data_IF_960898680867
#
_entry.id   IF_960898680867
#
_cell.length_a   1.000
_cell.length_b   1.000
_cell.length_c   1.000
_cell.angle_alpha   90.00
_cell.angle_beta   90.00
_cell.angle_gamma   90.00
#
_symmetry.space_group_name_H-M   'P 1'
#
loop_
_entity.id
_entity.type
_entity.pdbx_description
1 polymer ?
#
# COMPACT_ATOMS: atom_id res chain seq x y z
N UNK A 1 -10.94 9.18 -4.93
CA UNK A 1 -11.50 9.86 -6.79
C UNK A 1 -12.64 10.60 -6.44
N UNK A 2 -13.46 10.10 -5.79
CA UNK A 2 -15.20 10.28 -5.11
C UNK A 2 -15.33 11.28 -4.49
N UNK A 3 -14.36 11.52 -3.14
CA UNK A 3 -14.13 12.21 -2.42
C UNK A 3 -13.82 13.84 -3.20
N UNK A 4 -13.41 14.19 -4.37
CA UNK A 4 -12.30 15.24 -4.46
C UNK A 4 -12.93 15.47 -6.01
N UNK A 5 -13.42 14.73 -6.75
CA UNK A 5 -14.18 14.85 -8.23
C UNK A 5 -15.46 14.64 -8.13
N UNK A 6 -16.17 15.84 -8.67
CA UNK A 6 -17.85 15.76 -8.20
C UNK A 6 -18.23 15.39 -9.96
N UNK A 7 -16.98 15.31 -10.47
CA UNK A 7 -17.54 14.83 -12.58
C UNK A 7 -17.77 13.61 -12.04
N UNK A 8 -17.77 12.49 -11.15
CA UNK A 8 -17.78 11.23 -11.27
C UNK A 8 -19.00 10.68 -9.95
N UNK A 9 -20.03 11.43 -9.42
CA UNK A 9 -20.71 11.42 -8.71
C UNK A 9 -22.16 10.51 -9.14
N UNK A 10 -22.40 11.32 -10.45
CA UNK A 10 -23.16 10.30 -11.02
C UNK A 10 -23.08 9.32 -12.01
N UNK A 11 -21.80 8.83 -11.99
CA UNK A 11 -20.96 7.99 -12.91
C UNK A 11 -20.79 6.67 -11.92
N UNK A 12 -20.68 6.93 -10.89
CA UNK A 12 -20.31 5.80 -9.85
C UNK A 12 -22.05 5.27 -9.43
N UNK A 13 -22.73 4.15 -9.70
CA UNK A 13 -23.75 2.95 -9.06
C UNK A 13 -23.45 3.02 -7.94
N UNK A 14 -22.45 1.93 -7.70
CA UNK A 14 -22.42 1.48 -6.44
C UNK A 14 -20.50 1.62 -6.40
N UNK A 15 -20.40 1.26 -5.08
CA UNK A 15 -19.00 0.68 -4.67
C UNK A 15 -18.62 -0.05 -3.79
N UNK A 16 -18.01 -1.38 -3.98
CA UNK A 16 -17.87 -2.41 -3.48
C UNK A 16 -16.24 -2.55 -3.12
N UNK A 17 -15.85 -2.49 -2.20
CA UNK A 17 -14.15 -2.39 -1.40
C UNK A 17 -14.30 -3.33 -0.84
N UNK A 18 -13.03 -4.18 -1.33
CA UNK A 18 -12.59 -5.45 -0.39
C UNK A 18 -11.45 -4.53 0.18
N UNK A 19 -11.51 -5.13 1.41
CA UNK A 19 -10.61 -4.29 2.12
C UNK A 19 -10.03 -3.05 2.16
N UNK A 20 -10.90 -2.03 1.97
CA UNK A 20 -10.43 -0.83 2.14
C UNK A 20 -9.96 -0.30 2.98
N UNK A 21 -8.92 0.68 2.38
CA UNK A 21 -7.73 1.41 3.79
C UNK A 21 -7.96 2.74 2.91
N UNK A 22 -8.37 3.55 4.60
CA UNK A 22 -8.32 5.48 4.53
C UNK A 22 -7.28 5.48 5.31
N UNK A 23 -7.59 4.70 6.59
CA UNK A 23 -6.41 4.81 7.91
C UNK A 23 -5.74 3.75 8.18
N UNK A 24 -4.29 3.81 8.58
CA UNK A 24 -3.36 3.33 8.78
C UNK A 24 -2.90 3.25 9.89
N UNK A 25 -3.28 3.72 11.07
CA UNK A 25 -2.61 3.52 12.25
C UNK A 25 -2.52 2.31 12.88
N UNK A 26 -3.53 1.24 12.78
CA UNK A 26 -3.50 0.06 12.88
C UNK A 26 -3.13 -1.01 12.18
N UNK A 27 -2.13 -0.57 11.20
CA UNK A 27 -1.96 -1.60 10.29
C UNK A 27 -0.90 -2.63 10.80
N UNK A 28 -1.02 -3.91 10.70
CA UNK A 28 -0.15 -4.65 11.40
C UNK A 28 1.21 -5.43 10.27
N UNK A 29 0.71 -5.34 8.81
CA UNK A 29 1.83 -5.55 7.87
C UNK A 29 3.23 -4.79 8.17
N UNK A 30 4.26 -4.68 8.43
CA UNK A 30 5.64 -4.49 8.86
C UNK A 30 6.10 -3.54 8.10
N UNK A 31 6.15 -3.68 6.44
CA UNK A 31 6.54 -3.26 5.45
C UNK A 31 6.35 -1.76 5.70
N UNK A 32 5.08 -1.19 5.87
CA UNK A 32 5.14 0.51 5.67
C UNK A 32 5.16 0.99 7.25
N UNK A 33 5.26 0.60 8.69
CA UNK A 33 5.90 0.73 9.54
C UNK A 33 7.11 1.26 9.85
N UNK A 34 7.88 -0.23 9.16
CA UNK A 34 9.18 -0.16 9.02
C UNK A 34 9.48 1.25 7.88
N UNK A 35 9.14 1.70 7.10
CA UNK A 35 9.20 1.99 6.27
C UNK A 35 9.11 3.82 6.46
N UNK A 36 7.90 4.05 7.43
CA UNK A 36 7.94 5.38 8.13
C UNK A 36 9.03 5.75 9.43
N UNK A 37 9.37 4.39 10.35
CA UNK A 37 10.25 5.01 10.84
C UNK A 37 11.82 5.18 10.21
N UNK A 38 12.13 4.46 9.32
CA UNK A 38 13.52 4.94 8.54
C UNK A 38 13.33 5.93 7.55
N UNK A 39 12.26 6.53 7.47
CA UNK A 39 12.11 7.37 6.43
C UNK A 39 12.87 8.28 5.78
N UNK A 40 13.72 9.06 6.49
CA UNK A 40 15.20 10.03 6.03
C UNK A 40 15.99 8.92 5.47
N UNK A 41 16.49 7.81 6.00
CA UNK A 41 17.34 7.28 5.46
C UNK A 41 16.75 6.58 3.89
N UNK A 42 15.88 5.73 4.41
CA UNK A 42 15.54 5.05 3.15
C UNK A 42 15.63 5.91 1.65
N UNK A 43 14.80 7.39 1.86
CA UNK A 43 14.80 8.70 1.08
C UNK A 43 16.31 9.60 0.21
N UNK A 44 17.07 8.88 1.56
CA UNK A 44 18.49 9.29 1.07
C UNK A 44 19.09 8.18 0.04
N UNK A 45 18.37 7.06 0.18
CA UNK A 45 18.95 6.06 -0.28
C UNK A 45 18.62 6.32 -2.08
N UNK A 46 17.18 6.13 -1.60
CA UNK A 46 16.51 6.31 -3.24
C UNK A 46 17.00 7.45 -4.16
N UNK A 47 17.36 8.37 -3.37
CA UNK A 47 17.98 10.15 -4.14
C UNK A 47 19.07 9.65 -4.64
N UNK A 48 19.68 8.86 -3.99
CA UNK A 48 21.36 8.65 -4.02
C UNK A 48 21.47 7.55 -5.30
N UNK A 49 20.87 6.63 -5.70
CA UNK A 49 20.78 5.21 -6.08
C UNK A 49 19.58 6.10 -7.75
N UNK A 50 19.15 7.00 -7.26
CA UNK A 50 18.41 7.51 -8.24
C UNK A 50 16.97 6.60 -8.80
N UNK A 51 16.53 6.13 -8.05
CA UNK A 51 15.67 5.10 -7.93
C UNK A 51 14.42 6.51 -7.23
N UNK A 52 12.97 5.59 -8.71
CA UNK A 52 11.55 6.40 -8.37
C UNK A 52 10.48 5.47 -8.11
N UNK A 53 11.21 4.14 -7.89
CA UNK A 53 10.61 2.50 -7.92
C UNK A 53 10.66 1.77 -6.86
N UNK A 54 9.69 1.24 -6.20
CA UNK A 54 9.56 0.49 -4.60
C UNK A 54 9.22 -0.33 -5.31
N UNK A 55 9.72 -1.39 -4.84
CA UNK A 55 9.61 -2.86 -5.17
C UNK A 55 9.31 -3.24 -6.83
N UNK A 56 9.95 -3.01 -7.64
CA UNK A 56 9.40 -3.01 -9.11
C UNK A 56 9.78 -4.49 -9.58
N UNK A 57 8.87 -5.20 -10.45
CA UNK A 57 8.78 -6.49 -10.84
C UNK A 57 10.45 -6.57 -11.95
N UNK A 58 11.03 -7.90 -11.23
CA UNK A 58 11.98 -8.22 -12.09
C UNK A 58 12.21 -9.56 -12.22
N UNK A 59 12.89 -10.25 -13.22
CA UNK A 59 12.30 -11.35 -14.22
C UNK A 59 13.39 -12.31 -13.65
N UNK A 60 14.30 -11.75 -12.48
CA UNK A 60 15.40 -12.98 -11.54
C UNK A 60 14.16 -13.03 -10.43
N UNK A 61 13.99 -12.30 -9.86
CA UNK A 61 12.97 -12.57 -8.60
C UNK A 61 11.84 -13.34 -9.11
N UNK A 62 11.19 -13.40 -10.11
CA UNK A 62 9.90 -14.18 -10.81
C UNK A 62 10.23 -15.47 -10.60
N UNK A 63 11.91 -15.57 -11.37
CA UNK A 63 12.16 -16.67 -11.79
C UNK A 63 12.61 -17.48 -10.39
N UNK A 64 12.66 -16.70 -9.22
CA UNK A 64 13.13 -17.16 -7.80
C UNK A 64 11.64 -17.99 -7.53
N UNK A 65 10.91 -17.13 -7.65
CA UNK A 65 9.82 -17.16 -6.67
C UNK A 65 9.03 -18.59 -7.57
N UNK A 66 9.38 -18.67 -8.93
CA UNK A 66 8.64 -20.37 -9.53
C UNK A 66 9.23 -21.23 -8.97
N UNK A 67 10.42 -21.28 -8.61
CA UNK A 67 11.66 -22.51 -7.83
C UNK A 67 11.52 -22.40 -6.77
N UNK A 68 11.45 -21.40 -6.00
CA UNK A 68 11.52 -21.45 -4.22
C UNK A 68 10.05 -21.37 -3.80
N UNK A 69 9.43 -21.29 -4.31
CA UNK A 69 7.42 -21.03 -3.24
C UNK A 69 7.16 -22.70 -3.72
N UNK A 70 7.32 -23.22 -4.55
CA UNK A 70 6.38 -24.77 -4.48
C UNK A 70 6.42 -25.13 -3.35
N UNK A 71 5.54 -26.14 -3.68
CA UNK A 71 4.88 -26.92 -2.61
C UNK A 71 6.16 -28.24 -2.33
N UNK A 72 6.36 -27.85 -1.08
CA UNK A 72 7.29 -28.10 -0.43
C UNK A 72 8.94 -28.18 -0.61
N UNK A 73 9.04 -26.48 -1.21
CA UNK A 73 10.21 -26.47 -1.42
C UNK A 73 10.51 -25.59 -0.15
N UNK A 74 12.01 -26.49 0.46
CA UNK A 74 12.65 -25.49 1.31
C UNK A 74 12.63 -23.99 1.62
N UNK A 75 12.08 -22.93 0.67
CA UNK A 75 12.31 -21.58 0.65
C UNK A 75 10.38 -20.94 0.74
N UNK A 76 9.78 -21.75 0.76
CA UNK A 76 8.35 -21.55 0.84
C UNK A 76 7.68 -20.66 1.60
N UNK A 77 8.60 -20.90 2.82
CA UNK A 77 8.47 -20.04 3.80
C UNK A 77 9.03 -17.96 3.50
N UNK A 78 9.72 -18.36 2.83
CA UNK A 78 10.29 -16.85 2.42
C UNK A 78 9.03 -16.35 1.53
N UNK A 79 8.67 -17.10 0.68
CA UNK A 79 7.11 -16.51 -0.16
C UNK A 79 6.23 -16.34 0.30
N UNK A 80 5.74 -16.29 1.38
CA UNK A 80 4.77 -16.62 2.97
C UNK A 80 5.53 -15.11 3.47
N UNK A 81 6.35 -15.35 3.84
CA UNK A 81 7.22 -14.01 4.61
C UNK A 81 7.19 -12.75 4.04
N UNK A 82 7.12 -12.72 2.66
CA UNK A 82 7.17 -11.72 1.56
C UNK A 82 5.55 -11.37 1.57
N UNK A 83 4.64 -12.21 1.11
CA UNK A 83 3.34 -11.84 1.12
C UNK A 83 3.59 -11.14 2.43
N UNK A 84 3.26 -11.66 3.69
CA UNK A 84 3.02 -11.39 4.79
C UNK A 84 3.02 -9.95 4.84
N UNK A 85 4.55 -9.48 4.79
CA UNK A 85 5.32 -8.25 4.73
C UNK A 85 4.70 -7.12 3.91
N UNK A 86 4.28 -7.27 2.99
CA UNK A 86 3.40 -6.58 1.97
C UNK A 86 1.82 -6.36 2.99
N UNK A 87 0.98 -7.51 2.97
CA UNK A 87 -0.44 -7.21 2.88
C UNK A 87 -1.03 -7.91 4.39
N UNK A 88 -0.40 -8.54 4.73
CA UNK A 88 -0.64 -10.07 5.35
C UNK A 88 -0.72 -11.34 4.68
N UNK A 89 -0.88 -12.31 5.29
CA UNK A 89 -0.83 -13.98 4.83
C UNK A 89 -1.50 -14.73 5.68
N UNK A 90 -2.95 -15.42 5.18
CA UNK A 90 -3.46 -16.73 5.84
C UNK A 90 -3.52 -17.87 5.24
N UNK A 91 -2.63 -18.34 5.65
CA UNK A 91 -2.34 -20.23 5.34
C UNK A 91 -3.21 -20.91 5.23
N UNK A 92 -4.22 -20.97 5.78
CA UNK A 92 -5.29 -21.89 6.02
C UNK A 92 -6.61 -21.38 4.68
N UNK A 93 -6.54 -19.91 3.84
CA UNK A 93 -7.46 -19.83 3.03
C UNK A 93 -6.57 -19.50 2.19
N UNK A 94 -5.37 -19.75 1.51
CA UNK A 94 -4.69 -19.54 0.48
C UNK A 94 -4.25 -21.35 0.26
N UNK A 95 -4.47 -20.95 -1.14
CA UNK A 95 -4.16 -22.29 -1.97
C UNK A 95 -2.68 -22.53 -1.99
N UNK A 96 -1.59 -22.84 -1.28
CA UNK A 96 -0.15 -22.99 -1.28
C UNK A 96 0.50 -23.19 -3.08
N UNK A 97 -0.27 -23.95 -3.37
CA UNK A 97 0.55 -24.51 -5.31
C UNK A 97 -0.34 -23.19 -6.01
N UNK A 98 -0.44 -22.26 -5.95
CA UNK A 98 -1.10 -21.04 -6.63
C UNK A 98 0.57 -19.85 -5.67
N UNK A 99 1.14 -20.30 -4.97
CA UNK A 99 2.06 -19.42 -4.94
C UNK A 99 3.07 -19.07 -5.83
N UNK A 100 4.09 -19.83 -6.46
CA UNK A 100 4.87 -19.46 -7.67
C UNK A 100 4.56 -18.47 -8.55
N UNK A 101 2.96 -19.00 -8.99
CA UNK A 101 2.35 -17.75 -9.49
C UNK A 101 2.39 -16.50 -9.27
N UNK A 102 1.54 -16.53 -8.13
CA UNK A 102 1.56 -15.68 -7.27
C UNK A 102 3.16 -14.62 -7.42
N UNK A 103 3.61 -14.96 -6.92
CA UNK A 103 4.85 -14.24 -6.92
C UNK A 103 6.19 -14.01 -8.23
N UNK A 104 5.67 -15.05 -8.94
CA UNK A 104 5.93 -14.01 -10.20
C UNK A 104 5.74 -13.00 -11.17
N UNK A 105 4.57 -12.47 -10.18
CA UNK A 105 3.78 -11.31 -10.79
C UNK A 105 3.61 -10.04 -9.64
N UNK A 106 3.65 -10.65 -7.69
CA UNK A 106 3.80 -9.88 -7.23
C UNK A 106 5.44 -9.69 -6.53
N UNK A 107 5.94 -8.63 -6.18
CA UNK A 107 4.84 -7.21 -6.42
C UNK A 107 5.02 -6.68 -7.99
N UNK A 108 4.48 -5.56 -8.25
CA UNK A 108 4.24 -5.11 -9.90
C UNK A 108 4.75 -3.75 -9.78
N UNK A 109 6.05 -3.25 -9.06
CA UNK A 109 6.07 -1.66 -8.56
C UNK A 109 4.94 -1.02 -8.23
N UNK A 110 5.83 -0.18 -7.39
CA UNK A 110 4.81 1.32 -7.44
C UNK A 110 5.93 2.53 -7.26
N UNK A 111 5.32 3.87 -7.29
CA UNK A 111 6.27 4.99 -6.67
C UNK A 111 6.63 5.10 -5.84
N UNK A 112 7.62 5.47 -5.55
CA UNK A 112 8.48 5.50 -4.16
C UNK A 112 7.82 6.73 -3.59
N UNK A 113 7.05 7.80 -4.05
CA UNK A 113 6.12 9.09 -3.89
C UNK A 113 5.09 8.55 -3.07
N UNK A 114 4.45 7.46 -3.53
CA UNK A 114 3.40 6.82 -2.96
C UNK A 114 3.29 5.99 -1.64
N UNK A 115 4.15 5.10 -1.57
CA UNK A 115 4.85 4.82 -0.51
C UNK A 115 5.08 5.51 0.49
N UNK A 116 6.24 7.20 0.39
CA UNK A 116 6.19 7.92 1.59
C UNK A 116 4.65 8.91 1.79
N UNK A 117 3.54 8.68 0.88
CA UNK A 117 2.42 9.30 1.06
C UNK A 117 1.48 8.26 2.12
N UNK A 118 1.87 7.28 2.73
CA UNK A 118 1.36 6.39 3.66
C UNK A 118 1.90 6.58 4.78
N UNK A 119 3.19 7.07 4.84
CA UNK A 119 3.76 7.30 5.85
C UNK A 119 3.48 8.42 7.18
N UNK A 120 2.44 9.57 7.09
CA UNK A 120 1.48 10.49 7.92
C UNK A 120 0.39 9.48 8.49
N UNK A 121 -0.02 8.75 7.50
CA UNK A 121 -1.24 7.23 7.67
C UNK A 121 -0.91 6.81 8.71
N UNK A 122 0.26 6.09 8.90
CA UNK A 122 0.72 5.24 9.95
C UNK A 122 1.13 5.57 11.29
N UNK A 123 2.04 6.75 10.82
CA UNK A 123 2.38 7.48 12.76
C UNK A 123 1.91 8.31 13.19
N UNK A 124 0.92 9.30 12.21
CA UNK A 124 -0.38 10.20 13.11
C UNK A 124 -1.90 9.73 13.04
N UNK A 125 -1.99 8.65 11.91
CA UNK A 125 -3.37 8.13 11.72
C UNK A 125 -4.54 9.03 10.32
N UNK A 126 -3.64 10.08 10.28
CA UNK A 126 -4.22 11.17 9.29
C UNK A 126 -4.58 10.08 7.80
N UNK A 127 -6.21 10.71 7.54
CA UNK A 127 -6.36 10.09 5.70
C UNK A 127 -6.28 11.47 5.40
N UNK A 128 -5.23 11.86 4.45
CA UNK A 128 -5.27 13.21 3.86
C UNK A 128 -4.38 13.43 2.70
N UNK A 129 -4.09 14.24 2.45
CA UNK A 129 -3.49 14.78 0.92
C UNK A 129 -1.71 14.74 0.96
N UNK A 130 -0.91 14.68 0.03
CA UNK A 130 -0.10 14.87 0.16
C UNK A 130 0.95 16.04 0.43
N UNK A 131 1.99 15.81 1.77
CA UNK A 131 2.23 16.80 2.06
C UNK A 131 3.86 17.31 1.56
N UNK A 132 3.35 18.02 0.56
CA UNK A 132 4.47 18.75 -0.09
C UNK A 132 5.51 19.84 0.77
N UNK A 133 5.60 19.99 1.94
CA UNK A 133 6.05 20.83 2.79
C UNK A 133 5.68 22.15 3.27
N UNK A 134 5.68 22.72 3.67
CA UNK A 134 5.14 23.83 4.68
C UNK A 134 5.27 25.28 4.05
N UNK A 135 5.95 25.49 2.60
CA UNK A 135 6.05 26.34 1.90
C UNK A 135 5.06 26.22 0.93
N UNK A 136 5.36 25.32 -0.05
CA UNK A 136 4.77 24.39 -1.05
C UNK A 136 2.86 23.89 -0.78
N UNK A 137 3.11 23.52 0.34
CA UNK A 137 1.66 23.36 0.86
C UNK A 137 0.72 25.03 0.95
N UNK A 138 1.30 25.86 1.70
CA UNK A 138 0.69 27.21 1.24
C UNK A 138 0.53 27.55 -0.07
N UNK A 139 1.26 27.25 -1.20
CA UNK A 139 1.19 27.54 -2.39
C UNK A 139 0.02 26.48 -2.92
N UNK A 140 -0.07 25.18 -3.17
CA UNK A 140 -1.26 24.47 -3.22
C UNK A 140 -2.45 24.19 -2.63
N UNK A 141 -2.46 24.35 -1.70
CA UNK A 141 -4.35 24.16 -0.65
C UNK A 141 -4.30 25.69 0.56
N UNK A 142 -3.51 26.07 0.36
CA UNK A 142 -3.32 27.99 1.02
C UNK A 142 -3.14 27.52 2.64
N UNK A 143 -2.81 26.18 2.72
CA UNK A 143 -2.51 26.13 4.59
C UNK A 143 -1.22 25.21 4.38
N UNK A 144 -0.67 25.88 5.60
CA UNK A 144 1.18 25.25 5.96
C UNK A 144 1.04 23.54 6.19
N UNK A 145 -0.52 23.24 6.63
CA UNK A 145 -0.45 21.43 6.62
C UNK A 145 -1.68 20.83 5.37
N UNK A 146 -1.20 19.81 5.03
CA UNK A 146 -1.87 19.21 4.24
C UNK A 146 -3.66 19.07 4.66
N UNK A 147 -4.44 19.24 3.80
CA UNK A 147 -5.87 19.24 4.24
C UNK A 147 -6.42 17.52 4.39
N UNK A 148 -7.02 17.17 5.52
CA UNK A 148 -7.68 15.75 5.64
C UNK A 148 -8.87 15.70 4.41
N UNK A 149 -8.59 14.30 4.05
CA UNK A 149 -10.12 14.07 2.84
C UNK A 149 -11.13 13.60 3.45
N UNK A 150 -12.36 14.44 2.96
CA UNK A 150 -13.60 14.87 3.81
C UNK A 150 -14.59 13.49 2.98
N UNK A 151 -14.46 12.59 4.07
CA UNK A 151 -15.20 11.12 3.84
C UNK A 151 -17.21 11.57 3.97
N UNK A 152 -17.19 12.66 4.12
CA UNK A 152 -18.60 13.23 3.66
C UNK A 152 -19.03 13.44 2.37
N UNK A 153 -18.23 13.59 1.76
CA UNK A 153 -18.29 14.34 0.31
C UNK A 153 -18.43 12.46 -0.69
N UNK A 154 -19.00 11.55 0.19
CA UNK A 154 -19.03 10.25 -0.50
C UNK A 154 -20.41 10.30 -0.44
N UNK A 155 -21.59 10.20 -2.02
CA UNK A 155 -22.65 9.82 -1.87
C UNK A 155 -23.12 9.12 -2.47
N UNK A 156 -22.67 8.52 -3.13
CA UNK A 156 -22.64 6.65 -3.86
C UNK A 156 -23.02 5.75 -2.71
N UNK A 157 -23.67 4.79 -2.54
CA UNK A 157 -23.70 3.67 -2.16
C UNK A 157 -22.29 2.78 -1.99
N UNK A 158 -21.99 2.81 -0.33
CA UNK A 158 -20.72 1.80 0.05
C UNK A 158 -21.21 0.94 0.38
N UNK A 159 -20.54 -0.38 -0.33
CA UNK A 159 -20.18 -2.04 0.30
C UNK A 159 -18.95 -1.82 0.71
N UNK A 160 -18.41 -2.39 2.18
CA UNK A 160 -17.08 -2.35 3.00
C UNK A 160 -17.22 -4.03 3.81
N UNK A 161 -16.61 -4.72 2.96
CA UNK A 161 -15.57 -6.33 2.93
C UNK A 161 -14.34 -6.27 3.21
N UNK A 162 -14.12 -6.38 4.92
CA UNK A 162 -12.83 -6.38 6.04
C UNK A 162 -13.11 -7.72 6.48
N UNK A 163 -11.84 -7.68 6.60
CA UNK A 163 -11.57 -9.68 7.96
C UNK A 163 -11.21 -8.68 8.93
N UNK A 164 -11.40 -9.51 10.16
CA UNK A 164 -11.24 -9.08 11.09
C UNK A 164 -9.79 -9.88 11.54
N UNK A 165 -8.94 -8.68 12.22
CA UNK A 165 -7.34 -9.80 12.61
C UNK A 165 -7.65 -11.55 12.76
N UNK A 166 -7.20 -12.17 12.54
CA UNK A 166 -6.82 -13.17 12.92
C UNK A 166 -6.35 -13.43 14.50
N UNK A 167 -6.90 -13.93 15.31
CA UNK A 167 -6.11 -14.14 16.58
C UNK A 167 -5.66 -15.54 16.18
#
# INVERSE_FOLDING_TARGET
MCLEKTQYKDKIKAMFNLAPIAFLKHMISPLLPVVAEFRTGILALYNVLNTYEFLPRNEFLAQLGDTSCNNNATFQILCTNALFAICDFNEKQMNSSLLPIIMGYTPSGASTKQIYHCVPGVKSGKFQRWDYGWVSNLDYYGDTSPPNYNLRNIYEPVYLFYSKKWQ
#
